data_IF_326069832526
#
_entry.id   IF_326069832526
#
_cell.length_a   1.000
_cell.length_b   1.000
_cell.length_c   1.000
_cell.angle_alpha   90.00
_cell.angle_beta   90.00
_cell.angle_gamma   90.00
#
_symmetry.space_group_name_H-M   'P 1'
#
loop_
_entity.id
_entity.type
_entity.pdbx_description
1 polymer ?
#
# COMPACT_ATOMS: atom_id res chain seq x y z
N UNK A 1 9.51 -34.74 -38.66
CA UNK A 1 8.79 -35.50 -37.63
C UNK A 1 9.28 -34.75 -36.52
N UNK A 2 8.32 -34.40 -35.87
CA UNK A 2 6.76 -34.33 -35.69
C UNK A 2 6.63 -33.20 -34.65
N UNK A 3 5.50 -31.74 -35.31
CA UNK A 3 4.71 -31.44 -34.28
C UNK A 3 5.24 -29.81 -33.43
N UNK A 4 4.93 -28.89 -33.42
CA UNK A 4 3.66 -28.23 -33.63
C UNK A 4 3.47 -28.18 -31.90
N UNK A 5 4.00 -27.28 -31.55
CA UNK A 5 3.54 -26.74 -30.02
C UNK A 5 2.81 -24.98 -30.34
N UNK A 6 1.84 -24.97 -30.71
CA UNK A 6 0.79 -23.69 -31.21
C UNK A 6 0.17 -23.86 -29.70
N UNK A 7 -0.30 -22.44 -28.95
CA UNK A 7 -1.24 -21.96 -28.34
C UNK A 7 -2.12 -22.92 -27.35
N UNK A 8 -1.52 -22.84 -25.85
CA UNK A 8 -3.04 -22.95 -24.83
C UNK A 8 -2.82 -21.81 -24.49
N UNK A 9 -3.74 -20.98 -23.70
CA UNK A 9 -3.97 -19.88 -22.87
C UNK A 9 -3.14 -19.79 -21.91
N UNK A 10 -3.00 -18.47 -20.91
CA UNK A 10 -2.35 -18.08 -19.58
C UNK A 10 -3.74 -18.48 -19.34
N UNK A 11 -4.07 -19.81 -18.22
CA UNK A 11 -4.84 -19.67 -17.34
C UNK A 11 -5.07 -19.08 -16.16
N UNK A 12 -6.08 -17.98 -16.38
CA UNK A 12 -6.13 -17.04 -14.78
C UNK A 12 -6.51 -18.52 -13.96
N UNK A 13 -5.95 -19.08 -13.36
CA UNK A 13 -5.66 -18.97 -11.82
C UNK A 13 -5.26 -18.49 -11.17
N UNK A 14 -6.66 -17.05 -10.73
CA UNK A 14 -6.65 -16.76 -9.89
C UNK A 14 -6.53 -17.50 -8.75
N UNK A 15 -5.23 -17.57 -7.73
CA UNK A 15 -5.28 -17.60 -6.52
C UNK A 15 -6.17 -16.72 -5.74
N UNK A 16 -7.40 -17.61 -5.94
CA UNK A 16 -8.37 -17.26 -4.68
C UNK A 16 -8.00 -17.97 -3.30
N UNK A 17 -6.86 -16.73 -2.68
CA UNK A 17 -7.22 -17.03 -1.28
C UNK A 17 -8.24 -16.95 -0.92
N UNK A 18 -8.97 -18.38 -1.00
CA UNK A 18 -10.01 -18.23 -0.11
C UNK A 18 -9.77 -18.32 1.53
N UNK A 19 -9.93 -17.33 2.65
CA UNK A 19 -9.78 -17.37 3.45
C UNK A 19 -10.35 -18.54 4.30
N UNK A 20 -9.78 -19.56 4.24
CA UNK A 20 -9.72 -20.94 4.89
C UNK A 20 -9.74 -20.06 6.45
N UNK A 21 -10.30 -18.76 7.26
CA UNK A 21 -11.09 -18.79 8.56
C UNK A 21 -12.51 -19.62 8.61
N UNK A 22 -12.48 -20.72 8.61
CA UNK A 22 -14.01 -21.14 9.05
C UNK A 22 -14.97 -20.80 10.29
N UNK A 23 -14.87 -19.17 10.07
CA UNK A 23 -15.59 -19.13 10.93
C UNK A 23 -16.56 -18.42 10.81
N UNK A 24 -18.02 -18.67 10.94
CA UNK A 24 -19.17 -18.07 10.27
C UNK A 24 -18.79 -16.66 10.78
N UNK A 25 -19.59 -15.97 10.44
CA UNK A 25 -20.68 -14.42 11.11
C UNK A 25 -20.82 -14.93 12.68
N UNK A 26 -20.74 -15.14 13.75
CA UNK A 26 -21.49 -15.31 14.76
C UNK A 26 -22.43 -14.33 14.78
N UNK A 27 -23.45 -14.45 15.20
CA UNK A 27 -24.92 -13.83 15.07
C UNK A 27 -24.63 -12.50 16.00
N UNK A 28 -25.09 -11.37 16.21
CA UNK A 28 -24.70 -10.28 16.91
C UNK A 28 -25.37 -10.94 18.25
N UNK A 29 -26.46 -11.66 18.59
CA UNK A 29 -26.64 -11.89 20.06
C UNK A 29 -25.72 -13.49 20.63
N UNK A 30 -25.30 -14.18 19.83
CA UNK A 30 -24.58 -14.87 20.06
C UNK A 30 -22.93 -14.16 20.31
N UNK A 31 -22.18 -13.15 19.47
CA UNK A 31 -21.13 -12.68 19.95
C UNK A 31 -21.45 -11.79 21.32
N UNK A 32 -22.28 -11.14 21.41
CA UNK A 32 -22.68 -9.99 22.90
C UNK A 32 -22.57 -11.38 24.10
N UNK A 33 -23.49 -12.79 23.82
CA UNK A 33 -23.08 -13.55 25.00
C UNK A 33 -21.79 -14.39 25.38
N UNK A 34 -21.39 -14.54 23.99
CA UNK A 34 -20.13 -15.47 24.20
C UNK A 34 -18.79 -14.30 24.81
N UNK A 35 -18.67 -12.98 24.51
CA UNK A 35 -17.80 -12.50 24.69
C UNK A 35 -18.58 -11.65 26.18
N UNK A 36 -19.38 -11.79 26.65
CA UNK A 36 -19.90 -11.77 28.16
C UNK A 36 -19.73 -12.98 29.04
N UNK A 37 -19.67 -14.07 28.61
CA UNK A 37 -19.16 -15.28 29.16
C UNK A 37 -17.37 -15.68 29.08
N UNK A 38 -16.49 -14.52 28.02
CA UNK A 38 -15.51 -14.94 28.33
C UNK A 38 -14.58 -13.93 29.10
N UNK A 39 -15.35 -12.82 29.60
CA UNK A 39 -15.31 -11.21 30.77
C UNK A 39 -15.93 -12.05 32.01
N UNK A 40 -16.06 -13.31 32.42
CA UNK A 40 -16.66 -13.16 33.50
C UNK A 40 -15.61 -12.78 34.57
N UNK A 41 -16.04 -11.53 35.34
CA UNK A 41 -15.15 -11.08 36.16
C UNK A 41 -15.57 -11.42 37.95
N UNK A 42 -15.92 -12.43 37.73
CA UNK A 42 -16.17 -13.55 39.09
C UNK A 42 -17.47 -12.75 40.12
N UNK A 43 -18.01 -11.62 39.17
CA UNK A 43 -19.59 -11.14 40.42
C UNK A 43 -20.34 -12.01 38.97
N UNK A 44 -21.37 -12.42 39.65
CA UNK A 44 -22.16 -13.36 38.99
C UNK A 44 -23.44 -12.55 38.32
N UNK A 45 -23.44 -13.49 37.00
CA UNK A 45 -23.92 -12.83 36.00
C UNK A 45 -25.78 -12.27 36.22
N UNK A 46 -25.70 -10.92 35.98
CA UNK A 46 -26.89 -10.03 35.86
C UNK A 46 -26.69 -10.02 34.40
N UNK A 47 -27.90 -10.99 34.11
CA UNK A 47 -28.37 -10.56 32.45
C UNK A 47 -28.67 -9.56 31.91
N UNK A 48 -27.58 -9.18 30.87
CA UNK A 48 -27.77 -7.18 30.59
C UNK A 48 -28.89 -6.93 30.23
N UNK A 49 -29.75 -7.91 29.64
CA UNK A 49 -31.22 -7.91 29.44
C UNK A 49 -31.92 -7.03 30.73
N UNK A 50 -31.34 -7.11 32.28
CA UNK A 50 -32.39 -7.15 32.85
C UNK A 50 -31.32 -5.75 33.69
N UNK A 51 -30.19 -5.00 33.37
CA UNK A 51 -29.73 -3.69 33.51
C UNK A 51 -30.79 -3.06 32.89
N UNK A 52 -30.17 -1.39 33.74
CA UNK A 52 -31.10 -0.69 32.86
C UNK A 52 -30.18 -0.01 32.02
N UNK A 53 -31.22 0.68 31.29
CA UNK A 53 -30.94 1.27 29.19
C UNK A 53 -28.88 1.38 29.88
N UNK A 54 -29.26 2.91 30.65
CA UNK A 54 -27.37 3.22 30.89
C UNK A 54 -26.30 2.80 31.20
N UNK A 55 -26.39 1.60 31.89
CA UNK A 55 -25.52 0.69 32.64
C UNK A 55 -25.17 -0.21 31.80
N UNK A 56 -26.06 -0.71 30.63
CA UNK A 56 -26.01 -1.87 29.60
C UNK A 56 -25.08 -0.73 28.45
N UNK A 57 -24.96 0.34 28.70
CA UNK A 57 -24.28 1.34 27.52
C UNK A 57 -23.31 1.46 27.74
N UNK A 58 -23.09 1.74 29.15
CA UNK A 58 -21.54 1.99 29.58
C UNK A 58 -20.66 0.75 29.45
N UNK A 59 -21.35 -0.29 29.40
CA UNK A 59 -21.14 -1.91 29.69
C UNK A 59 -20.48 -2.11 28.27
N UNK A 60 -21.23 -1.55 27.47
CA UNK A 60 -20.76 -1.47 25.45
C UNK A 60 -19.15 -0.87 25.25
N UNK A 61 -19.47 0.03 26.36
CA UNK A 61 -18.64 0.94 25.37
C UNK A 61 -17.43 0.56 26.37
N UNK A 62 -17.02 0.01 27.68
CA UNK A 62 -16.28 -0.86 28.34
C UNK A 62 -16.02 -1.78 27.57
N UNK A 63 -16.70 -2.55 26.82
CA UNK A 63 -16.26 -3.41 26.54
C UNK A 63 -15.59 -3.53 24.77
N UNK A 64 -16.00 -2.18 24.16
CA UNK A 64 -15.90 -1.39 23.12
C UNK A 64 -14.12 -1.29 23.26
N UNK A 65 -13.87 -1.03 24.49
CA UNK A 65 -12.51 -0.35 25.17
C UNK A 65 -11.51 -1.71 25.13
N UNK A 66 -11.96 -3.06 25.52
CA UNK A 66 -11.10 -3.96 25.74
C UNK A 66 -10.67 -4.56 24.39
N UNK A 67 -12.44 -4.53 23.40
CA UNK A 67 -11.46 -4.81 21.66
C UNK A 67 -10.92 -4.20 21.09
N UNK A 68 -10.75 -2.94 21.14
CA UNK A 68 -9.69 -1.63 20.86
C UNK A 68 -8.46 -2.32 21.23
N UNK A 69 -7.78 -1.99 22.83
CA UNK A 69 -6.84 -2.69 23.17
C UNK A 69 -6.19 -4.01 22.48
N UNK A 70 -7.20 -5.24 21.84
CA UNK A 70 -6.57 -6.62 21.86
C UNK A 70 -6.43 -5.86 20.53
N UNK A 71 -7.31 -5.44 19.35
CA UNK A 71 -7.07 -5.16 18.06
C UNK A 71 -5.61 -4.24 18.22
N UNK A 72 -5.22 -3.34 18.64
CA UNK A 72 -4.17 -2.99 18.89
C UNK A 72 -3.05 -3.29 19.29
N UNK A 73 -3.10 -4.03 20.09
CA UNK A 73 -1.95 -5.34 20.13
C UNK A 73 -1.92 -6.71 19.17
N UNK A 74 -3.07 -6.70 18.42
CA UNK A 74 -2.84 -7.61 17.22
C UNK A 74 -1.82 -6.79 15.81
N UNK A 75 -2.50 -5.25 15.82
CA UNK A 75 -2.24 -4.78 14.62
C UNK A 75 -0.35 -4.40 15.47
N UNK A 76 0.33 -4.08 16.41
CA UNK A 76 1.70 -4.25 16.76
C UNK A 76 2.28 -5.26 16.25
N UNK A 77 1.99 -6.47 17.06
CA UNK A 77 2.25 -7.75 16.34
C UNK A 77 2.62 -8.25 14.87
N UNK A 78 1.59 -7.49 13.95
CA UNK A 78 1.52 -7.48 12.94
C UNK A 78 2.66 -6.76 12.36
N UNK A 79 2.48 -5.07 12.39
CA UNK A 79 3.64 -4.30 12.44
C UNK A 79 5.29 -4.84 12.57
N UNK A 80 5.30 -5.44 13.62
CA UNK A 80 6.76 -6.46 14.06
C UNK A 80 7.05 -7.86 13.27
N UNK A 81 5.59 -8.34 12.74
CA UNK A 81 6.24 -9.36 11.35
C UNK A 81 6.78 -9.31 10.77
N UNK A 82 5.73 -7.98 9.78
CA UNK A 82 5.94 -7.19 8.71
C UNK A 82 7.43 -6.95 8.45
N UNK A 83 8.34 -5.69 9.72
CA UNK A 83 9.31 -5.20 9.69
C UNK A 83 10.19 -6.51 9.90
N UNK A 84 10.50 -7.35 10.49
CA UNK A 84 11.26 -8.14 10.74
C UNK A 84 11.43 -9.05 9.46
N UNK A 85 9.94 -9.66 8.16
CA UNK A 85 10.66 -10.03 7.42
C UNK A 85 10.78 -9.32 6.31
N UNK A 86 10.71 -8.00 6.26
CA UNK A 86 11.24 -7.07 5.30
C UNK A 86 12.73 -6.94 5.83
N UNK A 87 13.09 -6.79 6.91
CA UNK A 87 14.40 -6.89 7.26
C UNK A 87 15.30 -7.98 6.76
N UNK A 88 14.75 -9.24 7.00
CA UNK A 88 14.91 -10.27 6.56
C UNK A 88 15.16 -10.74 4.77
N UNK A 89 14.72 -10.44 4.47
CA UNK A 89 14.56 -10.15 2.77
C UNK A 89 15.69 -9.21 2.77
N UNK A 90 15.29 -7.70 3.15
CA UNK A 90 16.64 -6.95 2.15
C UNK A 90 17.94 -7.08 2.90
N UNK A 91 18.36 -8.13 3.98
CA UNK A 91 19.70 -8.68 4.16
C UNK A 91 19.78 -9.82 3.07
N UNK A 92 19.12 -10.68 2.83
CA UNK A 92 18.70 -11.35 1.51
C UNK A 92 19.54 -10.98 0.33
N UNK A 93 18.91 -10.13 -0.04
CA UNK A 93 18.71 -10.01 -1.34
C UNK A 93 20.20 -8.82 -1.52
N UNK A 94 20.47 -7.96 -0.24
CA UNK A 94 22.06 -7.20 -0.32
C UNK A 94 23.09 -8.35 -0.37
N UNK A 95 22.62 -9.50 0.30
CA UNK A 95 23.75 -10.96 0.32
C UNK A 95 24.16 -11.12 -1.09
N UNK A 96 23.08 -11.14 -1.68
CA UNK A 96 22.95 -12.10 -3.45
C UNK A 96 23.55 -10.60 -3.91
N UNK A 97 22.85 -10.10 -4.10
CA UNK A 97 23.10 -8.70 -5.10
C UNK A 97 24.79 -8.06 -4.74
N UNK A 98 25.60 -8.29 -3.27
CA UNK A 98 26.92 -7.89 -3.34
C UNK A 98 27.83 -9.14 -3.48
N UNK A 99 27.58 -10.18 -3.99
CA UNK A 99 27.60 -11.64 -4.57
C UNK A 99 27.73 -11.29 -6.04
N UNK A 100 26.56 -11.09 -6.38
CA UNK A 100 26.23 -10.53 -7.81
C UNK A 100 27.52 -9.63 -8.48
N UNK A 101 27.78 -8.59 -7.78
CA UNK A 101 28.55 -7.28 -8.42
C UNK A 101 29.55 -7.76 -8.24
N UNK A 102 30.09 -8.27 -7.34
CA UNK A 102 31.63 -9.31 -6.77
C UNK A 102 32.16 -9.67 -8.12
N UNK A 103 30.99 -11.08 -8.62
CA UNK A 103 31.10 -11.69 -9.64
C UNK A 103 31.66 -10.52 -10.99
N UNK A 104 30.18 -10.00 -11.09
CA UNK A 104 30.52 -8.54 -12.32
C UNK A 104 31.63 -8.42 -12.30
N UNK A 105 32.34 -7.79 -11.57
CA UNK A 105 33.42 -7.12 -11.31
C UNK A 105 34.54 -7.92 -11.70
N UNK A 106 35.08 -9.21 -11.42
CA UNK A 106 36.09 -10.09 -11.42
C UNK A 106 35.70 -10.63 -13.03
N UNK A 107 34.76 -10.66 -13.64
CA UNK A 107 34.20 -10.58 -14.91
C UNK A 107 34.39 -9.58 -16.04
N UNK A 108 34.62 -8.31 -15.62
CA UNK A 108 35.21 -7.24 -15.95
C UNK A 108 36.91 -6.84 -15.61
N UNK A 109 37.50 -7.15 -14.87
CA UNK A 109 38.52 -7.34 -14.95
C UNK A 109 39.43 -7.98 -15.31
N UNK A 110 38.66 -9.13 -15.99
CA UNK A 110 39.59 -10.32 -16.77
C UNK A 110 39.47 -9.94 -17.80
N UNK A 111 38.43 -9.58 -19.20
CA UNK A 111 38.48 -8.36 -20.06
C UNK A 111 39.17 -7.54 -20.40
N UNK A 112 39.71 -6.68 -19.17
CA UNK A 112 40.43 -5.44 -18.89
C UNK A 112 41.75 -6.26 -19.84
N UNK A 113 42.51 -7.40 -17.87
CA UNK A 113 43.66 -7.80 -18.39
C UNK A 113 43.82 -8.46 -19.28
N UNK A 114 42.91 -9.20 -20.35
CA UNK A 114 43.48 -9.72 -21.33
C UNK A 114 43.21 -8.43 -22.52
N UNK A 115 42.80 -7.62 -22.83
CA UNK A 115 42.63 -6.59 -24.06
C UNK A 115 41.48 -7.14 -24.45
N UNK A 116 40.10 -7.59 -23.52
CA UNK A 116 38.94 -8.25 -24.71
C UNK A 116 37.78 -7.28 -24.35
N UNK A 117 37.48 -7.30 -25.65
CA UNK A 117 35.85 -6.11 -25.76
C UNK A 117 35.02 -7.14 -25.21
N UNK A 118 34.90 -8.46 -25.66
CA UNK A 118 33.55 -9.17 -25.33
C UNK A 118 33.93 -10.83 -25.71
N UNK A 119 33.17 -11.58 -24.69
CA UNK A 119 33.65 -13.14 -24.51
C UNK A 119 32.02 -13.94 -24.64
N UNK A 120 31.96 -14.99 -25.45
CA UNK A 120 30.89 -15.91 -25.20
C UNK A 120 31.01 -17.11 -24.47
N UNK A 121 30.34 -17.34 -23.88
CA UNK A 121 30.48 -18.75 -23.20
C UNK A 121 29.14 -19.34 -23.06
N UNK A 122 29.15 -20.87 -23.11
CA UNK A 122 27.54 -21.77 -22.68
C UNK A 122 26.83 -20.89 -21.77
N UNK A 123 26.95 -20.08 -20.39
CA UNK A 123 26.03 -20.15 -19.53
C UNK A 123 25.76 -18.25 -19.86
N UNK A 124 26.12 -17.59 -21.06
CA UNK A 124 25.93 -16.36 -21.59
C UNK A 124 27.01 -15.65 -22.11
N UNK A 125 27.02 -14.45 -22.47
CA UNK A 125 28.16 -13.26 -22.70
C UNK A 125 28.60 -12.14 -21.99
N UNK A 126 29.71 -12.32 -22.08
CA UNK A 126 30.17 -10.58 -21.49
C UNK A 126 30.68 -9.66 -22.12
N UNK A 127 30.96 -8.36 -22.14
CA UNK A 127 31.05 -7.49 -22.96
C UNK A 127 31.14 -5.89 -22.49
N UNK A 128 32.14 -5.46 -22.97
CA UNK A 128 31.38 -3.59 -23.10
C UNK A 128 30.61 -2.93 -24.11
N UNK A 129 29.40 -2.52 -23.85
CA UNK A 129 28.56 -1.72 -25.26
C UNK A 129 28.97 -0.25 -24.72
N UNK A 130 29.13 0.13 -26.01
CA UNK A 130 29.11 1.62 -26.39
C UNK A 130 28.07 2.13 -25.30
N UNK A 131 28.05 2.85 -24.34
CA UNK A 131 26.60 3.79 -24.17
C UNK A 131 26.23 4.90 -24.88
N UNK A 132 24.89 5.68 -24.89
CA UNK A 132 24.67 7.01 -25.88
C UNK A 132 25.44 7.95 -24.80
N UNK A 133 26.11 8.90 -25.51
CA UNK A 133 26.56 10.32 -25.07
C UNK A 133 25.23 10.91 -24.11
N UNK A 134 25.82 11.29 -22.79
CA UNK A 134 25.07 11.91 -21.53
C UNK A 134 25.26 13.48 -22.12
N UNK A 135 23.98 14.08 -22.45
CA UNK A 135 24.23 15.66 -22.54
C UNK A 135 23.88 15.85 -21.63
N UNK A 136 24.68 17.17 -20.82
CA UNK A 136 24.27 18.12 -19.65
C UNK A 136 23.87 19.20 -20.22
N UNK A 137 22.92 19.97 -19.88
CA UNK A 137 22.80 21.70 -20.27
C UNK A 137 23.51 22.20 -18.96
N UNK A 138 24.59 22.81 -19.35
CA UNK A 138 25.28 23.29 -18.00
C UNK A 138 24.99 24.92 -17.33
N UNK A 139 24.37 25.35 -18.28
CA UNK A 139 23.81 26.89 -18.01
C UNK A 139 22.85 27.10 -19.08
N UNK A 140 21.52 26.69 -18.32
CA UNK A 140 19.63 27.18 -18.66
C UNK A 140 19.42 28.39 -19.76
N UNK A 141 20.11 29.15 -19.04
CA UNK A 141 19.81 30.79 -19.28
C UNK A 141 19.92 30.85 -21.03
N UNK A 142 21.65 30.57 -20.72
CA UNK A 142 22.75 30.89 -22.42
C UNK A 142 21.92 30.04 -22.81
N UNK A 143 21.14 28.16 -22.75
CA UNK A 143 21.25 27.53 -23.53
C UNK A 143 19.54 28.28 -24.09
N UNK A 144 18.78 28.26 -23.60
CA UNK A 144 17.23 29.00 -23.74
C UNK A 144 17.17 30.43 -24.45
N UNK A 145 18.36 31.19 -24.57
CA UNK A 145 18.60 32.38 -25.09
C UNK A 145 19.13 32.32 -26.51
N UNK A 146 19.75 31.05 -26.98
CA UNK A 146 20.48 30.41 -28.28
C UNK A 146 19.36 28.88 -28.44
N UNK A 147 18.55 28.79 -27.86
CA UNK A 147 18.25 27.21 -28.45
C UNK A 147 17.26 27.59 -29.89
N UNK A 148 17.23 26.47 -30.29
CA UNK A 148 16.28 26.46 -31.53
C UNK A 148 15.20 25.50 -31.20
N UNK A 149 13.74 25.82 -31.37
CA UNK A 149 12.63 25.37 -31.07
C UNK A 149 12.72 24.19 -30.96
N UNK A 150 13.27 23.51 -31.97
CA UNK A 150 13.54 22.18 -32.35
C UNK A 150 14.23 20.96 -31.13
N UNK A 151 14.35 22.05 -30.04
CA UNK A 151 15.22 21.54 -28.75
C UNK A 151 14.38 21.90 -27.64
N UNK A 152 13.41 22.17 -27.86
CA UNK A 152 12.79 22.97 -26.38
C UNK A 152 11.46 22.14 -26.49
N UNK A 153 10.94 21.40 -25.37
CA UNK A 153 9.76 19.99 -24.90
C UNK A 153 8.88 21.41 -24.61
N UNK A 154 7.53 21.66 -25.09
CA UNK A 154 6.32 22.34 -24.44
C UNK A 154 5.37 21.54 -23.80
N UNK A 155 5.00 21.84 -22.62
CA UNK A 155 4.06 20.75 -21.83
C UNK A 155 2.95 21.52 -21.65
N UNK A 156 1.48 21.20 -22.11
CA UNK A 156 0.52 22.19 -21.93
C UNK A 156 0.17 21.83 -20.47
N UNK A 157 -0.24 23.24 -19.83
CA UNK A 157 -0.63 23.12 -18.35
C UNK A 157 -2.10 22.68 -17.74
N UNK A 158 -1.85 21.40 -16.95
CA UNK A 158 -2.84 20.37 -16.72
C UNK A 158 -3.86 21.61 -15.51
N UNK A 159 -5.41 21.51 -15.45
CA UNK A 159 -6.10 22.40 -14.63
C UNK A 159 -7.23 21.23 -14.00
N UNK A 160 -7.23 21.08 -12.80
CA UNK A 160 -7.77 20.30 -12.02
C UNK A 160 -8.48 20.66 -11.41
N UNK A 161 -10.10 20.15 -10.62
CA UNK A 161 -11.17 20.88 -9.50
C UNK A 161 -10.61 21.24 -8.43
N UNK A 162 -10.42 22.39 -7.91
CA UNK A 162 -10.75 22.25 -6.21
C UNK A 162 -12.15 22.80 -5.62
N UNK A 163 -11.94 21.29 -4.60
CA UNK A 163 -13.03 21.21 -3.73
C UNK A 163 -13.10 22.31 -2.84
N UNK A 164 -12.02 23.18 -2.28
CA UNK A 164 -11.95 24.17 -1.28
C UNK A 164 -12.81 25.30 -2.05
N UNK A 165 -11.96 25.49 -3.00
CA UNK A 165 -12.72 26.88 -3.86
C UNK A 165 -13.82 27.02 -4.02
N UNK A 166 -14.58 25.17 -4.12
CA UNK A 166 -15.69 25.10 -4.88
C UNK A 166 -17.16 25.52 -3.37
N UNK A 167 -16.40 24.82 -2.33
CA UNK A 167 -17.19 24.93 -1.17
C UNK A 167 -17.54 26.21 -0.56
N UNK A 168 -16.47 26.97 -1.04
CA UNK A 168 -16.22 28.84 -0.66
C UNK A 168 -16.93 29.66 -1.29
N UNK A 169 -17.03 28.96 -2.51
CA UNK A 169 -18.11 29.46 -3.77
C UNK A 169 -19.60 28.94 -3.47
N UNK A 170 -19.82 28.25 -3.03
CA UNK A 170 -20.87 27.60 -2.46
C UNK A 170 -21.62 28.48 -1.29
N UNK A 171 -21.14 28.79 -0.51
CA UNK A 171 -20.82 29.31 0.99
C UNK A 171 -21.07 30.89 0.68
N UNK A 172 -20.65 31.24 -0.22
CA UNK A 172 -20.67 32.58 -0.87
C UNK A 172 -21.97 33.20 -1.78
N UNK A 173 -22.11 32.63 -2.49
CA UNK A 173 -22.83 32.45 -3.51
C UNK A 173 -24.68 32.09 -3.00
N UNK A 174 -24.24 32.18 -1.66
CA UNK A 174 -25.82 31.79 -0.85
C UNK A 174 -26.61 30.79 -1.42
N UNK A 175 -25.84 29.52 -1.60
CA UNK A 175 -26.39 27.95 -2.40
C UNK A 175 -26.22 27.82 -3.89
N UNK A 176 -25.64 29.00 -4.55
CA UNK A 176 -25.63 28.50 -6.00
C UNK A 176 -24.65 27.39 -6.70
N UNK A 177 -24.98 26.36 -6.99
CA UNK A 177 -23.94 25.23 -7.14
C UNK A 177 -23.33 25.39 -8.81
N UNK A 178 -22.35 25.23 -8.96
CA UNK A 178 -21.34 25.54 -10.56
C UNK A 178 -21.41 24.31 -11.20
N UNK A 179 -22.06 24.48 -12.26
CA UNK A 179 -21.94 23.59 -13.03
C UNK A 179 -21.51 22.18 -13.17
N UNK A 180 -22.21 20.84 -13.09
CA UNK A 180 -21.27 19.86 -12.65
C UNK A 180 -20.86 18.87 -11.16
N UNK A 181 -21.57 19.78 -10.23
CA UNK A 181 -21.61 19.64 -8.64
C UNK A 181 -22.80 19.53 -8.20
N UNK A 182 -23.17 18.35 -7.61
CA UNK A 182 -24.21 17.91 -6.83
C UNK A 182 -23.75 17.48 -5.24
N UNK A 183 -24.72 18.64 -4.41
CA UNK A 183 -24.48 18.93 -2.74
C UNK A 183 -26.06 18.36 -2.36
N UNK A 184 -25.19 16.53 -1.73
CA UNK A 184 -26.33 15.95 -1.44
C UNK A 184 -25.97 16.35 0.61
N UNK A 185 -27.22 16.51 1.00
CA UNK A 185 -27.45 16.55 2.54
C UNK A 185 -27.29 14.71 3.16
N UNK A 186 -26.17 15.38 4.47
CA UNK A 186 -25.90 13.49 4.56
C UNK A 186 -27.08 13.81 6.19
N UNK A 187 -26.81 12.35 6.61
CA UNK A 187 -27.88 12.16 7.85
C UNK A 187 -26.69 12.47 9.13
N UNK A 188 -27.20 12.75 9.84
CA UNK A 188 -26.57 12.56 11.32
C UNK A 188 -25.95 10.84 11.48
N UNK A 189 -24.32 11.40 11.74
CA UNK A 189 -23.87 10.11 11.92
C UNK A 189 -23.51 9.99 13.41
N UNK A 190 -24.06 8.83 13.74
CA UNK A 190 -23.88 7.89 15.02
C UNK A 190 -22.42 8.08 15.18
N UNK A 191 -21.92 8.97 16.85
CA UNK A 191 -20.60 8.33 16.89
C UNK A 191 -20.97 7.94 18.75
N UNK A 192 -19.49 7.78 18.93
CA UNK A 192 -19.20 7.30 20.49
C UNK A 192 -17.23 7.87 20.92
N UNK A 193 -17.54 8.12 22.00
CA UNK A 193 -15.66 8.73 22.20
C UNK A 193 -15.81 8.22 23.47
N UNK A 194 -14.51 7.33 23.20
CA UNK A 194 -14.22 6.73 25.07
C UNK A 194 -13.24 8.01 25.75
N UNK A 195 -13.68 8.00 27.02
CA UNK A 195 -12.41 8.97 27.63
C UNK A 195 -11.07 7.77 28.05
N UNK A 196 -10.12 8.73 27.89
CA UNK A 196 -8.61 8.38 28.68
C UNK A 196 -8.36 7.83 30.03
N UNK A 197 -8.20 6.84 30.80
CA UNK A 197 -8.26 6.60 31.87
C UNK A 197 -6.56 7.19 32.33
#
# INVERSE_FOLDING_TARGET
MVENILNEPLSSNGISFEEKTGIAPMSDKELLEDFLNELDTGDGIVSIEELEPEIRIDKFLWIIRQKEKELNKCKAIHEQSINMTENWYSKKENTITLTIEFLTRQMQNYLRQNNMKSLSLPNGSIGFRKQVDLIEVTDEDLFLENANPSLLKHTVETYAPDIKAIKEYIKQSGGDLPKGINLKSQDSKFYYKLNEL
#
